data_IF_957010696138
#
_entry.id   IF_957010696138
#
_cell.length_a   1.000
_cell.length_b   1.000
_cell.length_c   1.000
_cell.angle_alpha   90.00
_cell.angle_beta   90.00
_cell.angle_gamma   90.00
#
_symmetry.space_group_name_H-M   'P 1'
#
loop_
_entity.id
_entity.type
_entity.pdbx_description
1 polymer ?
#
# COMPACT_ATOMS: atom_id res chain seq x y z
N UNK A 1 20.17 41.12 16.53
CA UNK A 1 19.36 41.79 16.66
C UNK A 1 18.74 41.88 15.10
N UNK A 2 17.66 42.08 15.15
CA UNK A 2 16.69 42.71 13.82
C UNK A 2 16.56 41.90 12.81
N UNK A 3 16.01 40.77 11.92
CA UNK A 3 14.99 41.07 11.38
C UNK A 3 14.87 41.76 10.05
N UNK A 4 14.31 40.83 8.84
CA UNK A 4 13.44 41.14 8.25
C UNK A 4 13.48 39.94 6.77
N UNK A 5 12.37 38.74 7.19
CA UNK A 5 11.14 38.54 6.55
C UNK A 5 10.98 39.74 4.84
N UNK A 6 11.11 38.52 3.97
CA UNK A 6 10.63 38.53 2.77
C UNK A 6 9.54 37.99 2.26
N UNK A 7 8.31 38.48 2.53
CA UNK A 7 6.91 38.17 1.85
C UNK A 7 6.80 38.42 0.57
N UNK A 8 6.19 37.83 -0.17
CA UNK A 8 5.10 37.80 -1.57
C UNK A 8 6.13 38.39 -2.80
N UNK A 9 6.07 37.80 -3.46
CA UNK A 9 5.62 37.67 -5.05
C UNK A 9 4.68 37.27 -5.98
N UNK A 10 3.47 38.06 -5.28
CA UNK A 10 1.57 37.43 -6.37
C UNK A 10 2.09 38.11 -7.30
N UNK A 11 1.71 37.63 -8.27
CA UNK A 11 0.68 38.28 -9.70
C UNK A 11 1.39 38.57 -10.94
N UNK A 12 1.60 37.57 -11.64
CA UNK A 12 0.93 38.44 -13.00
C UNK A 12 -0.48 37.95 -13.89
N UNK A 13 -1.16 38.69 -14.43
CA UNK A 13 -2.31 39.01 -14.67
C UNK A 13 -2.11 38.63 -16.52
N UNK A 14 -2.86 37.88 -17.21
CA UNK A 14 -2.96 37.56 -18.43
C UNK A 14 -3.59 38.02 -18.95
N UNK A 15 -3.93 39.43 -20.31
CA UNK A 15 -4.92 39.81 -20.65
C UNK A 15 -4.74 39.81 -22.28
N UNK A 16 -5.84 39.65 -23.22
CA UNK A 16 -6.19 40.42 -24.38
C UNK A 16 -6.79 39.36 -25.24
N UNK A 17 -7.95 39.35 -25.91
CA UNK A 17 -9.00 39.72 -26.78
C UNK A 17 -8.30 39.68 -27.84
N UNK A 18 -9.12 38.97 -28.81
CA UNK A 18 -9.50 39.44 -29.78
C UNK A 18 -10.35 37.91 -30.58
N UNK A 19 -12.16 38.42 -31.06
CA UNK A 19 -12.72 38.65 -31.54
C UNK A 19 -13.09 38.51 -32.96
N UNK A 20 -14.26 37.92 -33.26
CA UNK A 20 -15.23 37.67 -34.39
C UNK A 20 -15.17 36.38 -35.12
N UNK A 21 -16.09 35.44 -35.03
CA UNK A 21 -16.92 35.05 -36.49
C UNK A 21 -18.44 34.80 -35.95
N UNK A 22 -19.16 35.58 -35.75
CA UNK A 22 -20.66 35.57 -36.25
C UNK A 22 -20.81 34.79 -37.84
N UNK A 23 -21.15 33.45 -37.73
CA UNK A 23 -21.62 33.57 -39.30
C UNK A 23 -22.88 32.04 -38.64
N UNK A 24 -24.22 31.67 -38.49
CA UNK A 24 -25.00 31.72 -39.22
C UNK A 24 -25.33 29.95 -39.27
N UNK A 25 -25.96 28.83 -38.02
CA UNK A 25 -26.62 27.94 -38.46
C UNK A 25 -27.78 28.17 -37.52
N UNK A 26 -28.59 27.79 -38.49
CA UNK A 26 -30.16 27.79 -38.20
C UNK A 26 -30.50 27.31 -37.32
N UNK A 27 -31.38 27.68 -36.38
CA UNK A 27 -32.39 27.07 -35.68
C UNK A 27 -33.19 26.42 -35.98
N UNK A 28 -33.19 24.68 -35.68
CA UNK A 28 -34.13 24.47 -35.93
C UNK A 28 -34.65 23.38 -34.60
N UNK A 29 -35.89 23.92 -34.46
CA UNK A 29 -36.71 23.99 -32.89
C UNK A 29 -37.35 22.38 -33.41
N UNK A 30 -36.96 21.43 -32.67
CA UNK A 30 -37.81 20.05 -32.43
C UNK A 30 -38.47 20.18 -31.19
N UNK A 31 -39.80 20.57 -31.08
CA UNK A 31 -40.91 20.49 -29.96
C UNK A 31 -41.03 19.06 -30.32
N UNK A 32 -40.67 18.26 -29.23
CA UNK A 32 -41.34 16.66 -29.17
C UNK A 32 -41.52 16.23 -27.79
N UNK A 33 -43.10 16.31 -27.41
CA UNK A 33 -43.80 16.01 -26.12
C UNK A 33 -44.16 14.75 -25.70
N UNK A 34 -43.78 14.04 -24.37
CA UNK A 34 -44.26 13.84 -24.04
C UNK A 34 -44.23 11.52 -24.12
N UNK A 35 -43.73 10.71 -23.44
CA UNK A 35 -44.21 9.82 -22.20
C UNK A 35 -43.20 8.81 -21.69
N UNK A 36 -43.31 8.65 -20.88
CA UNK A 36 -43.06 7.65 -19.75
C UNK A 36 -41.64 6.58 -19.88
N UNK A 37 -41.79 6.52 -18.35
CA UNK A 37 -40.71 4.98 -17.75
C UNK A 37 -39.80 5.47 -17.62
N UNK A 38 -39.46 5.12 -16.06
CA UNK A 38 -38.50 4.68 -15.64
C UNK A 38 -36.71 4.75 -15.48
N UNK A 39 -36.15 5.50 -14.77
CA UNK A 39 -35.83 5.66 -12.90
C UNK A 39 -34.61 5.85 -13.28
N UNK A 40 -33.96 6.55 -11.76
CA UNK A 40 -32.95 7.58 -11.52
C UNK A 40 -32.23 5.86 -10.58
N UNK A 41 -31.20 5.21 -11.28
CA UNK A 41 -30.28 4.46 -10.77
C UNK A 41 -29.36 5.11 -9.93
N UNK A 42 -30.15 5.27 -8.34
CA UNK A 42 -29.06 5.80 -7.37
C UNK A 42 -27.80 4.73 -7.18
N UNK A 43 -26.65 4.85 -7.31
CA UNK A 43 -25.71 3.82 -6.62
C UNK A 43 -25.68 3.73 -5.47
N UNK A 44 -26.31 1.74 -5.69
CA UNK A 44 -26.45 1.02 -4.33
C UNK A 44 -25.09 1.65 -3.18
N UNK A 45 -25.22 2.18 -2.71
CA UNK A 45 -25.00 2.49 -1.13
C UNK A 45 -25.42 0.66 -0.67
N UNK A 46 -24.51 0.29 -0.85
CA UNK A 46 -24.26 -1.54 -0.25
C UNK A 46 -24.07 -0.80 1.45
N UNK A 47 -25.71 -0.57 2.27
CA UNK A 47 -25.32 -0.93 3.52
C UNK A 47 -24.85 -2.08 4.15
N UNK A 48 -24.37 -1.81 5.59
CA UNK A 48 -23.44 -2.50 6.73
C UNK A 48 -24.10 -4.06 6.39
N UNK A 49 -23.95 -4.79 5.78
CA UNK A 49 -24.18 -6.52 6.53
C UNK A 49 -23.38 -6.42 7.52
N UNK A 50 -23.91 -6.76 8.60
CA UNK A 50 -23.10 -7.54 9.35
C UNK A 50 -21.64 -8.62 9.32
N UNK A 51 -20.92 -8.11 10.26
CA UNK A 51 -19.64 -8.59 9.81
C UNK A 51 -19.43 -10.11 9.48
N UNK A 52 -19.34 -9.98 8.25
CA UNK A 52 -18.88 -11.65 7.46
C UNK A 52 -17.55 -11.89 8.49
N UNK A 53 -17.36 -13.06 9.04
CA UNK A 53 -16.54 -13.57 9.54
C UNK A 53 -15.27 -14.30 8.50
N UNK A 54 -14.72 -13.12 8.86
CA UNK A 54 -13.24 -12.88 7.53
C UNK A 54 -12.72 -14.79 7.33
N UNK A 55 -12.83 -15.48 6.99
CA UNK A 55 -12.06 -16.75 6.78
C UNK A 55 -10.72 -16.17 5.96
N UNK A 56 -9.44 -17.61 6.34
CA UNK A 56 -8.22 -17.29 5.66
C UNK A 56 -8.55 -17.15 4.00
N UNK A 57 -7.51 -16.65 3.45
CA UNK A 57 -7.56 -16.18 2.31
C UNK A 57 -8.28 -15.47 1.81
N UNK A 58 -9.74 -14.87 2.35
CA UNK A 58 -10.67 -13.70 1.95
C UNK A 58 -9.81 -12.46 1.39
N UNK A 59 -10.14 -12.68 0.28
CA UNK A 59 -9.84 -11.33 -0.63
C UNK A 59 -10.73 -9.82 0.07
N UNK A 60 -9.91 -9.34 0.66
CA UNK A 60 -10.17 -7.69 1.02
C UNK A 60 -10.59 -7.01 -0.22
N UNK A 61 -10.56 -6.90 -1.39
CA UNK A 61 -10.20 -6.57 -2.49
C UNK A 61 -8.91 -5.57 -2.46
N UNK A 62 -8.65 -4.22 -3.87
CA UNK A 62 -7.93 -3.86 -4.25
C UNK A 62 -7.37 -2.53 -3.54
N UNK A 63 -6.39 -2.62 -2.60
CA UNK A 63 -6.02 -1.37 -1.98
C UNK A 63 -5.19 -1.03 -3.16
N UNK A 64 -4.58 0.32 -2.68
CA UNK A 64 -3.74 1.68 -3.49
C UNK A 64 -2.55 1.46 -2.45
N UNK A 65 -1.71 0.68 -2.48
CA UNK A 65 0.04 0.16 -2.17
C UNK A 65 0.95 1.67 -2.32
N UNK A 66 1.77 1.77 -1.11
CA UNK A 66 2.46 3.36 -1.48
C UNK A 66 3.90 2.49 -0.64
N UNK A 67 5.22 3.13 -0.80
CA UNK A 67 6.03 2.52 -0.28
C UNK A 67 6.67 3.81 0.77
N UNK A 68 7.40 3.40 2.12
CA UNK A 68 7.88 4.38 3.12
C UNK A 68 8.61 3.84 3.87
N UNK A 69 9.55 4.46 4.30
CA UNK A 69 11.13 4.61 5.00
C UNK A 69 11.11 5.30 6.09
N UNK A 70 12.52 5.12 6.97
CA UNK A 70 12.36 5.84 8.48
C UNK A 70 13.28 6.95 8.23
N UNK A 71 13.21 7.87 6.96
CA UNK A 71 14.05 9.19 6.56
C UNK A 71 13.21 9.96 6.75
N UNK A 72 13.75 10.89 6.65
CA UNK A 72 13.08 12.67 7.27
C UNK A 72 12.28 12.85 6.57
N UNK A 73 11.95 12.09 5.30
CA UNK A 73 11.26 12.71 4.27
C UNK A 73 9.85 11.82 4.12
N UNK A 74 10.09 10.64 4.64
CA UNK A 74 8.66 10.01 4.74
C UNK A 74 8.34 9.64 6.20
N UNK A 75 9.13 9.94 6.92
CA UNK A 75 8.47 9.77 8.58
C UNK A 75 9.00 10.52 9.17
N UNK A 76 9.98 11.95 8.89
CA UNK A 76 10.20 12.59 9.70
C UNK A 76 11.47 12.02 10.77
N UNK A 77 11.93 11.22 10.38
CA UNK A 77 13.17 10.13 10.82
C UNK A 77 12.62 9.52 12.17
N UNK A 78 11.16 9.08 12.38
CA UNK A 78 10.37 8.30 13.58
C UNK A 78 10.98 7.24 12.87
N UNK A 79 12.04 6.35 14.27
CA UNK A 79 12.21 5.00 14.45
C UNK A 79 11.02 3.71 14.72
N UNK A 80 9.95 4.54 15.23
CA UNK A 80 8.74 3.72 16.09
C UNK A 80 7.51 4.05 15.00
N UNK A 81 6.63 2.78 15.03
CA UNK A 81 5.34 2.53 14.31
C UNK A 81 4.68 3.14 15.53
N UNK A 82 3.50 3.86 15.14
CA UNK A 82 2.05 3.54 15.89
C UNK A 82 2.06 2.64 16.91
N UNK A 83 2.58 1.31 17.04
CA UNK A 83 2.20 0.96 17.97
C UNK A 83 3.51 0.19 18.85
N UNK A 84 4.38 1.45 18.70
CA UNK A 84 6.07 1.46 19.50
C UNK A 84 6.65 0.89 19.00
N UNK A 85 6.71 -0.26 18.18
CA UNK A 85 7.68 -1.28 17.61
C UNK A 85 8.77 -0.39 16.24
N UNK A 86 9.82 -1.13 16.17
CA UNK A 86 10.95 -0.56 15.35
C UNK A 86 10.41 -1.63 14.24
N UNK A 87 9.28 -0.48 12.84
CA UNK A 87 9.17 -1.21 11.75
C UNK A 87 10.35 -1.86 10.79
N UNK A 88 9.93 -3.16 10.34
CA UNK A 88 11.08 -3.93 9.49
C UNK A 88 10.24 -4.29 7.89
N UNK A 89 11.38 -4.49 6.87
CA UNK A 89 11.57 -4.64 6.11
C UNK A 89 10.36 -5.78 5.76
N UNK A 90 9.17 -6.11 4.81
CA UNK A 90 8.59 -7.46 4.50
C UNK A 90 7.78 -7.72 6.18
N UNK A 91 7.17 -6.83 6.79
CA UNK A 91 6.71 -7.63 7.80
C UNK A 91 5.75 -6.30 8.06
N UNK A 92 6.38 -4.89 8.41
CA UNK A 92 5.50 -3.94 8.83
C UNK A 92 4.57 -3.17 7.78
N UNK A 93 3.61 -2.34 7.84
CA UNK A 93 2.86 -1.73 6.88
C UNK A 93 1.76 -1.11 7.93
N UNK A 94 1.98 0.08 7.10
CA UNK A 94 0.89 1.28 7.61
C UNK A 94 -0.50 1.30 6.98
N UNK A 95 -1.83 1.36 7.77
CA UNK A 95 -2.97 0.92 7.16
C UNK A 95 -4.25 2.02 7.67
N UNK A 96 -5.32 2.12 7.42
CA UNK A 96 -6.11 2.68 8.27
C UNK A 96 -7.18 1.87 9.48
N UNK A 97 -6.62 2.46 10.57
CA UNK A 97 -7.20 1.08 11.61
C UNK A 97 -8.71 1.09 12.06
N UNK A 98 -9.16 2.01 11.30
CA UNK A 98 -11.18 1.28 11.20
C UNK A 98 -11.19 0.40 10.52
N UNK A 99 -10.29 0.18 9.54
CA UNK A 99 -10.85 -0.88 8.38
C UNK A 99 -9.92 -2.25 8.79
N UNK A 100 -8.41 -1.69 8.95
CA UNK A 100 -7.56 -3.07 9.59
C UNK A 100 -6.72 -2.93 10.75
N UNK A 101 -7.31 -3.25 11.79
CA UNK A 101 -6.76 -2.43 13.26
C UNK A 101 -5.76 -3.67 13.16
N UNK A 102 -5.48 -2.90 14.29
CA UNK A 102 -3.36 -2.97 14.82
C UNK A 102 -3.52 -4.59 14.88
N UNK A 103 -2.00 -5.15 14.38
CA UNK A 103 -1.86 -6.88 14.89
C UNK A 103 -2.40 -7.48 13.17
N UNK A 104 -3.54 -7.18 12.39
CA UNK A 104 -4.32 -7.62 11.76
C UNK A 104 -2.92 -8.25 10.44
N UNK A 105 -2.93 -9.10 9.86
CA UNK A 105 -2.16 -9.72 8.91
C UNK A 105 -2.73 -9.79 7.76
N UNK A 106 -1.94 -9.57 6.75
CA UNK A 106 -2.39 -9.55 5.40
C UNK A 106 -1.46 -9.69 4.39
N UNK A 107 -2.23 -10.75 3.09
CA UNK A 107 -0.49 -11.06 2.07
C UNK A 107 -0.97 -10.11 1.16
N UNK A 108 -0.04 -9.67 0.71
CA UNK A 108 0.76 -8.74 -0.42
C UNK A 108 1.56 -9.16 -1.02
N UNK A 109 0.80 -9.68 -2.37
CA UNK A 109 2.46 -10.17 -3.40
C UNK A 109 3.22 -11.09 -2.77
N UNK A 110 2.15 -12.54 -2.60
CA UNK A 110 3.52 -13.88 -1.54
C UNK A 110 4.02 -12.77 -0.19
N UNK A 111 3.64 -11.60 0.19
CA UNK A 111 4.70 -11.90 0.85
C UNK A 111 3.49 -11.26 2.38
N UNK A 112 3.08 -12.14 3.54
CA UNK A 112 2.25 -11.93 5.24
C UNK A 112 2.70 -10.23 5.44
N UNK A 113 2.14 -9.32 5.87
CA UNK A 113 2.85 -8.40 6.31
C UNK A 113 1.67 -8.14 7.89
N UNK A 114 1.99 -7.10 8.46
CA UNK A 114 1.51 -6.37 9.84
C UNK A 114 1.02 -5.54 10.21
N UNK A 115 0.03 -5.13 10.03
CA UNK A 115 -0.61 -3.65 10.48
C UNK A 115 0.00 -3.30 11.77
N UNK A 116 0.94 -1.93 12.11
CA UNK A 116 1.46 -1.94 13.35
C UNK A 116 1.86 -0.46 13.18
N UNK A 117 1.50 0.54 12.21
CA UNK A 117 1.39 1.42 11.83
C UNK A 117 0.37 2.37 11.41
N UNK A 118 0.31 3.38 11.61
CA UNK A 118 -0.52 4.64 10.85
C UNK A 118 -0.44 5.73 10.31
N UNK A 119 0.09 6.30 9.43
CA UNK A 119 0.41 7.49 8.98
C UNK A 119 -0.68 8.36 8.39
N UNK A 120 -0.69 9.74 8.54
CA UNK A 120 -1.86 10.46 8.40
C UNK A 120 -2.33 11.16 7.11
N UNK A 121 -1.99 10.16 6.39
CA UNK A 121 -2.45 10.04 5.68
C UNK A 121 -2.64 9.21 4.34
N UNK A 122 -3.09 7.96 4.90
CA UNK A 122 -3.22 6.33 5.14
C UNK A 122 -4.36 5.95 5.45
N UNK A 123 -5.42 6.21 4.57
CA UNK A 123 -7.06 6.53 5.33
C UNK A 123 -7.80 5.71 4.05
N UNK A 124 -8.47 5.04 4.45
CA UNK A 124 -9.92 3.67 3.51
C UNK A 124 -8.83 2.89 3.23
N UNK A 125 -9.12 2.54 1.50
CA UNK A 125 -8.09 1.29 0.98
C UNK A 125 -6.64 1.42 0.53
N UNK A 126 -5.66 2.19 1.38
CA UNK A 126 -4.70 2.57 1.39
C UNK A 126 -3.87 1.55 2.28
N UNK A 127 -2.65 1.16 2.09
CA UNK A 127 -1.39 0.68 2.29
C UNK A 127 -0.39 1.58 2.25
N UNK A 128 0.35 1.79 3.54
CA UNK A 128 2.26 1.86 3.13
C UNK A 128 2.92 0.75 3.53
N UNK A 129 3.74 0.50 2.67
CA UNK A 129 4.80 -0.80 3.23
C UNK A 129 5.90 -0.39 3.37
N UNK A 130 5.96 -0.97 4.32
CA UNK A 130 7.55 -0.35 5.20
C UNK A 130 8.95 -1.10 4.22
N UNK A 131 9.92 -0.10 4.15
CA UNK A 131 11.04 -0.52 3.05
C UNK A 131 12.26 0.04 4.17
N UNK A 132 13.90 -0.57 4.02
CA UNK A 132 14.72 -0.26 4.62
C UNK A 132 15.38 0.66 4.20
N UNK A 133 15.06 1.12 2.93
CA UNK A 133 16.20 2.09 1.94
C UNK A 133 14.74 2.97 1.62
N UNK A 134 15.23 4.48 1.17
CA UNK A 134 14.34 5.40 0.45
C UNK A 134 14.33 4.98 -1.06
N UNK A 135 15.20 3.93 -1.75
CA UNK A 135 14.97 3.88 -3.02
C UNK A 135 14.42 2.84 -2.92
N UNK A 136 14.41 1.80 -2.46
CA UNK A 136 13.25 0.67 -2.42
C UNK A 136 12.09 0.82 -2.21
N UNK A 137 11.79 1.87 -1.07
CA UNK A 137 10.07 2.78 -1.28
C UNK A 137 9.68 3.95 -2.63
N UNK A 138 10.59 4.49 -2.95
CA UNK A 138 11.01 5.16 -4.60
C UNK A 138 10.28 3.47 -5.65
N UNK A 139 11.30 2.88 -5.46
CA UNK A 139 11.14 1.56 -6.63
C UNK A 139 9.87 1.02 -6.72
N UNK A 140 9.15 0.98 -5.25
CA UNK A 140 7.76 0.00 -5.20
C UNK A 140 6.95 1.37 -5.35
N UNK A 141 6.85 2.78 -5.72
CA UNK A 141 6.24 3.35 -6.65
C UNK A 141 4.62 3.52 -5.83
N UNK A 142 3.73 3.86 -6.57
CA UNK A 142 2.11 3.83 -6.95
C UNK A 142 1.57 2.16 -7.77
N UNK A 143 1.02 1.85 -6.67
CA UNK A 143 0.63 0.50 -7.45
C UNK A 143 -0.97 0.19 -6.99
N UNK A 144 -2.05 -0.68 -7.29
CA UNK A 144 -2.87 -0.89 -7.00
C UNK A 144 -2.90 -2.55 -6.95
N UNK A 145 -3.09 -2.85 -5.50
CA UNK A 145 -2.51 -5.01 -5.11
C UNK A 145 -3.78 -5.46 -5.01
N UNK A 146 -4.14 -6.56 -4.75
CA UNK A 146 -5.01 -7.04 -4.16
C UNK A 146 -4.70 -7.54 -2.72
N UNK A 147 -5.61 -7.74 -1.68
CA UNK A 147 -5.08 -8.07 -0.41
C UNK A 147 -5.88 -9.09 0.18
N UNK A 148 -4.99 -9.92 0.71
CA UNK A 148 -6.07 -11.01 1.43
C UNK A 148 -5.42 -11.07 2.64
N UNK A 149 -6.88 -11.33 3.83
CA UNK A 149 -6.78 -11.40 4.78
C UNK A 149 -5.73 -12.85 4.99
N UNK A 150 -4.92 -12.87 6.37
CA UNK A 150 -4.96 -13.97 6.69
C UNK A 150 -4.93 -14.23 8.37
N UNK A 151 -6.04 -15.19 8.45
CA UNK A 151 -6.20 -15.88 9.76
C UNK A 151 -4.65 -16.50 10.43
N UNK A 152 -4.13 -16.36 11.46
CA UNK A 152 -2.66 -16.84 12.16
C UNK A 152 -2.30 -17.56 11.03
N UNK A 153 -0.47 -17.58 11.37
CA UNK A 153 -0.04 -18.30 9.94
C UNK A 153 0.04 -19.40 10.57
N UNK A 154 -0.49 -20.63 9.16
CA UNK A 154 -0.34 -21.81 9.19
C UNK A 154 1.20 -21.65 9.55
N UNK A 155 1.94 -22.28 10.67
CA UNK A 155 3.50 -22.40 10.36
C UNK A 155 3.60 -23.56 9.16
N UNK A 156 4.30 -23.33 8.39
CA UNK A 156 4.33 -24.01 7.46
C UNK A 156 5.61 -24.66 8.32
N UNK A 157 5.13 -26.28 8.60
CA UNK A 157 6.55 -27.24 8.61
C UNK A 157 7.32 -27.17 7.38
N UNK A 158 8.48 -26.92 7.78
CA UNK A 158 9.36 -26.37 6.99
C UNK A 158 9.97 -28.04 7.47
N UNK A 159 9.50 -28.68 6.68
CA UNK A 159 10.16 -30.36 6.40
C UNK A 159 11.85 -29.60 6.16
N UNK A 160 12.38 -30.45 7.40
CA UNK A 160 13.85 -29.60 7.56
C UNK A 160 14.79 -30.23 6.29
N UNK A 161 15.54 -29.56 5.80
CA UNK A 161 16.37 -30.26 4.66
C UNK A 161 17.15 -31.39 5.15
N UNK A 162 17.13 -32.10 4.70
CA UNK A 162 17.94 -33.67 5.43
C UNK A 162 19.17 -33.15 5.29
N UNK A 163 19.86 -33.19 6.66
CA UNK A 163 21.20 -32.83 6.93
C UNK A 163 21.84 -33.83 5.95
N UNK A 164 22.57 -33.75 4.93
CA UNK A 164 23.47 -34.48 4.01
C UNK A 164 24.71 -34.91 5.60
N UNK A 165 24.22 -36.05 5.55
CA UNK A 165 25.25 -37.06 6.27
C UNK A 165 26.52 -36.85 5.31
N UNK A 166 27.92 -36.08 5.67
CA UNK A 166 28.75 -36.30 5.04
C UNK A 166 29.61 -37.53 5.85
N UNK A 167 30.00 -38.44 4.65
CA UNK A 167 30.21 -39.78 4.64
C UNK A 167 31.65 -39.61 5.38
N UNK A 168 31.80 -41.04 6.36
CA UNK A 168 32.84 -41.28 7.18
C UNK A 168 34.15 -41.63 6.81
N UNK A 169 34.94 -40.68 6.57
CA UNK A 169 36.59 -40.68 5.70
C UNK A 169 37.35 -42.23 6.50
N UNK A 170 37.60 -43.31 6.10
CA UNK A 170 38.16 -44.51 6.66
C UNK A 170 39.31 -44.00 7.04
N UNK A 171 40.08 -44.49 8.14
CA UNK A 171 41.25 -44.09 8.27
C UNK A 171 42.22 -45.58 8.26
N UNK A 172 42.57 -44.87 7.05
CA UNK A 172 43.59 -45.58 6.21
C UNK A 172 44.88 -45.61 7.04
N UNK A 173 45.64 -46.61 8.26
CA UNK A 173 46.69 -46.41 8.70
C UNK A 173 47.71 -47.40 7.82
N UNK A 174 48.88 -47.35 7.71
CA UNK A 174 50.09 -48.45 8.05
C UNK A 174 51.14 -47.46 8.29
N UNK A 175 52.10 -47.73 9.55
CA UNK A 175 52.45 -49.01 9.96
C UNK A 175 53.86 -48.75 9.82
N UNK A 176 54.39 -48.12 9.88
CA UNK A 176 55.86 -48.08 9.91
C UNK A 176 56.80 -47.41 11.13
N UNK A 177 57.07 -48.68 11.95
CA UNK A 177 58.50 -49.21 11.79
C UNK A 177 59.88 -48.25 12.38
N UNK A 178 59.81 -48.42 13.91
CA UNK A 178 61.10 -47.67 14.10
C UNK A 178 62.28 -48.93 14.27
N UNK A 179 63.16 -48.11 13.27
CA UNK A 179 64.73 -48.87 13.57
C UNK A 179 65.88 -47.93 13.55
#
# INVERSE_FOLDING_TARGET
MKTICNICKKSMRAAALTAICILCFSFTAFAGTETSDKGPGVPQVEEPTEPAELKEGDSLGIFKTTGYCSCEKCSKGSGLTYSGTTPTPNHTISADLTLLPLGTKVKINDIVYTVEDMGGGVDGRKIDIYYGSHEDALAHGLSNTEVFFVSKPEEKKVEAPAEETKPSRPLNGPGDAYS
#
